data_IF_012057129233
#
_entry.id   IF_012057129233
#
_cell.length_a   1.000
_cell.length_b   1.000
_cell.length_c   1.000
_cell.angle_alpha   90.00
_cell.angle_beta   90.00
_cell.angle_gamma   90.00
#
_symmetry.space_group_name_H-M   'P 1'
#
loop_
_entity.id
_entity.type
_entity.pdbx_description
1 polymer ?
#
# COMPACT_ATOMS: atom_id res chain seq x y z
N UNK A 1 30.64 -8.43 -15.69
CA UNK A 1 30.02 -7.09 -16.35
C UNK A 1 30.31 -5.87 -15.34
N UNK A 2 31.19 -5.19 -16.29
CA UNK A 2 31.60 -3.61 -15.58
C UNK A 2 30.59 -2.87 -15.02
N UNK A 3 30.41 -2.54 -14.34
CA UNK A 3 29.01 -1.25 -14.05
C UNK A 3 29.63 -0.11 -14.19
N UNK A 4 29.03 1.34 -14.21
CA UNK A 4 29.19 2.60 -14.41
C UNK A 4 28.75 3.00 -13.38
N UNK A 5 29.02 4.21 -12.60
CA UNK A 5 28.58 5.29 -11.50
C UNK A 5 27.44 6.34 -12.42
N UNK A 6 26.76 6.21 -12.25
CA UNK A 6 25.04 6.89 -12.37
C UNK A 6 25.63 8.43 -12.32
N UNK A 7 26.49 9.09 -10.92
CA UNK A 7 26.70 10.20 -11.09
C UNK A 7 28.26 10.70 -12.22
N UNK A 8 28.95 10.18 -12.63
CA UNK A 8 30.33 10.49 -12.75
C UNK A 8 30.23 9.58 -13.78
N UNK A 9 29.83 8.79 -14.40
CA UNK A 9 29.87 7.67 -15.80
C UNK A 9 31.47 7.01 -15.38
N UNK A 10 31.97 7.00 -14.42
CA UNK A 10 33.25 6.09 -14.60
C UNK A 10 32.88 4.66 -14.17
N UNK A 11 33.57 3.51 -14.66
CA UNK A 11 33.65 2.43 -14.60
C UNK A 11 33.96 2.11 -12.70
N UNK A 12 33.28 1.11 -12.33
CA UNK A 12 33.08 0.61 -11.00
C UNK A 12 33.38 -1.04 -10.93
N UNK A 13 33.76 -1.84 -10.51
CA UNK A 13 34.25 -2.96 -9.84
C UNK A 13 32.52 -2.90 -9.20
N UNK A 14 31.76 -4.64 -9.43
CA UNK A 14 30.55 -5.08 -9.23
C UNK A 14 30.25 -4.87 -7.96
N UNK A 15 31.04 -4.99 -7.16
CA UNK A 15 30.67 -5.11 -5.65
C UNK A 15 31.44 -3.56 -4.82
N UNK A 16 31.44 -2.72 -5.81
CA UNK A 16 31.78 -1.78 -5.05
C UNK A 16 31.04 -0.75 -4.37
N UNK A 17 30.44 -0.69 -3.03
CA UNK A 17 29.57 0.24 -2.24
C UNK A 17 29.93 1.97 -2.73
N UNK A 18 31.18 2.34 -2.85
CA UNK A 18 30.99 3.55 -3.03
C UNK A 18 32.09 3.75 -4.31
N UNK A 19 31.94 4.98 -5.08
CA UNK A 19 32.53 5.17 -6.42
C UNK A 19 33.92 6.02 -6.04
N UNK A 20 35.16 5.16 -6.48
CA UNK A 20 36.63 5.72 -5.94
C UNK A 20 36.76 6.83 -6.77
N UNK A 21 36.07 7.42 -7.65
CA UNK A 21 36.41 8.72 -8.42
C UNK A 21 35.41 9.75 -8.18
N UNK A 22 34.04 9.81 -7.14
CA UNK A 22 33.26 10.53 -6.78
C UNK A 22 32.52 10.70 -5.31
N UNK A 23 32.86 9.34 -4.81
CA UNK A 23 32.82 9.07 -3.67
C UNK A 23 31.42 8.96 -3.15
N UNK A 24 30.47 8.90 -4.19
CA UNK A 24 29.19 9.03 -4.01
C UNK A 24 29.12 6.87 -3.94
N UNK A 25 28.05 6.73 -3.10
CA UNK A 25 27.75 5.44 -2.63
C UNK A 25 26.99 4.72 -4.27
N UNK A 26 27.04 3.99 -4.39
CA UNK A 26 27.03 3.05 -5.48
C UNK A 26 25.44 2.15 -5.27
N UNK A 27 24.49 2.57 -5.46
CA UNK A 27 23.12 1.56 -5.69
C UNK A 27 23.72 0.63 -5.70
N UNK A 28 22.96 -0.22 -4.97
CA UNK A 28 23.35 -1.94 -5.26
C UNK A 28 22.70 -2.38 -6.67
N UNK A 29 23.19 -3.07 -7.65
CA UNK A 29 23.13 -3.82 -8.55
C UNK A 29 21.47 -4.22 -7.77
N UNK A 30 20.65 -4.34 -9.17
CA UNK A 30 19.52 -4.49 -9.04
C UNK A 30 19.44 -6.63 -9.57
N UNK A 31 19.57 -7.25 -8.63
CA UNK A 31 19.16 -8.28 -8.98
C UNK A 31 17.29 -8.31 -9.22
N UNK A 32 17.23 -8.43 -10.14
CA UNK A 32 15.41 -8.43 -10.64
C UNK A 32 15.06 -8.84 -9.49
N UNK A 33 14.55 -7.99 -9.03
CA UNK A 33 12.67 -7.92 -7.91
C UNK A 33 12.21 -6.42 -8.03
N UNK A 34 11.10 -6.12 -7.94
CA UNK A 34 10.71 -4.91 -7.50
C UNK A 34 10.53 -4.88 -6.17
N UNK A 35 11.47 -4.12 -5.84
CA UNK A 35 11.96 -3.44 -4.36
C UNK A 35 11.40 -2.20 -4.60
N UNK A 36 10.42 -1.65 -4.09
CA UNK A 36 9.90 -0.17 -3.88
C UNK A 36 11.22 0.49 -3.20
N UNK A 37 11.22 1.63 -3.38
CA UNK A 37 12.24 2.79 -2.84
C UNK A 37 12.09 2.49 -1.41
N UNK A 38 13.41 2.16 -0.18
CA UNK A 38 13.53 2.25 0.51
C UNK A 38 13.10 3.46 1.44
N UNK A 39 12.12 3.12 2.05
CA UNK A 39 10.94 4.23 3.04
C UNK A 39 11.97 4.78 4.06
N UNK A 40 12.47 5.84 4.08
CA UNK A 40 12.91 6.70 4.85
C UNK A 40 12.20 6.32 6.85
N UNK A 41 12.93 5.74 6.91
CA UNK A 41 12.81 5.05 8.62
C UNK A 41 13.08 6.22 9.25
N UNK A 42 11.63 6.98 9.48
CA UNK A 42 11.64 7.59 10.81
C UNK A 42 10.65 6.96 11.73
N UNK A 43 11.18 7.65 13.12
CA UNK A 43 10.68 6.63 14.41
C UNK A 43 8.91 6.15 14.20
N UNK A 44 8.51 5.92 12.84
CA UNK A 44 7.61 5.48 12.80
C UNK A 44 7.16 3.86 12.36
N UNK A 45 5.70 3.26 12.22
CA UNK A 45 5.61 2.52 11.87
C UNK A 45 6.11 1.71 10.15
N UNK A 46 6.23 0.52 10.35
CA UNK A 46 7.18 0.07 8.84
C UNK A 46 5.39 0.36 7.46
N UNK A 47 5.94 0.95 6.58
CA UNK A 47 5.24 1.19 5.55
C UNK A 47 3.85 0.12 5.59
N UNK A 48 4.55 -0.74 5.22
CA UNK A 48 3.46 -2.55 5.29
C UNK A 48 2.76 -2.73 6.46
N UNK A 49 3.05 -2.44 7.62
CA UNK A 49 2.51 -2.32 8.90
C UNK A 49 1.21 -1.68 8.94
N UNK A 50 1.37 0.05 8.40
CA UNK A 50 0.51 0.67 8.44
C UNK A 50 -0.36 0.84 7.35
N UNK A 51 -0.05 0.36 6.17
CA UNK A 51 -0.64 -0.28 4.94
C UNK A 51 -2.04 -1.46 5.54
N UNK A 52 -1.30 -2.21 6.20
CA UNK A 52 -1.96 -3.40 6.52
C UNK A 52 -3.22 -2.75 7.49
N UNK A 53 -2.64 -2.17 8.71
CA UNK A 53 -2.98 -1.65 10.02
C UNK A 53 -4.70 -0.31 8.88
N UNK A 54 -4.18 0.25 8.38
CA UNK A 54 -5.26 0.72 7.39
C UNK A 54 -6.84 0.32 7.30
N UNK A 55 -6.59 -1.19 7.33
CA UNK A 55 -7.63 -2.13 6.68
C UNK A 55 -8.84 -2.06 8.39
N UNK A 56 -8.21 -1.72 9.14
CA UNK A 56 -9.07 -1.39 10.42
C UNK A 56 -10.43 -0.10 10.60
N UNK A 57 -9.63 0.73 9.38
CA UNK A 57 -11.01 1.73 8.82
C UNK A 57 -10.54 3.32 9.60
N UNK A 58 -10.96 2.90 11.20
CA UNK A 58 -10.22 4.17 11.89
C UNK A 58 -9.28 4.88 11.37
N UNK A 59 -7.90 3.52 11.60
CA UNK A 59 -6.69 3.71 11.17
C UNK A 59 -6.23 4.34 9.86
N UNK A 60 -7.29 4.22 8.31
CA UNK A 60 -6.79 4.38 7.55
C UNK A 60 -7.26 5.94 7.69
N UNK A 61 -7.90 6.33 8.08
CA UNK A 61 -8.22 8.32 8.52
C UNK A 61 -7.32 8.97 9.19
N UNK A 62 -6.91 8.20 10.29
CA UNK A 62 -5.62 8.81 10.90
C UNK A 62 -4.21 8.69 10.42
N UNK A 63 -3.89 7.50 9.47
CA UNK A 63 -3.00 8.07 8.72
C UNK A 63 -3.01 8.65 7.41
N UNK A 64 -4.35 8.93 6.79
CA UNK A 64 -3.89 10.04 5.85
C UNK A 64 -3.91 10.97 6.39
N UNK A 65 -4.19 11.74 7.88
CA UNK A 65 -4.25 12.79 8.35
C UNK A 65 -2.51 13.11 8.83
N UNK A 66 -1.89 11.46 9.44
CA UNK A 66 -0.87 11.79 10.31
C UNK A 66 0.35 11.77 9.45
N UNK A 67 1.42 12.77 9.39
CA UNK A 67 2.50 12.53 8.90
C UNK A 67 3.24 11.48 9.42
N UNK A 68 4.40 11.27 8.81
CA UNK A 68 4.64 11.12 7.53
C UNK A 68 3.95 10.05 7.03
N UNK A 69 2.50 9.52 7.14
CA UNK A 69 2.40 8.57 6.44
C UNK A 69 1.29 8.98 5.21
N UNK A 70 0.92 10.08 5.70
CA UNK A 70 0.15 10.82 4.38
C UNK A 70 1.25 11.12 3.07
N UNK A 71 2.02 11.34 3.38
CA UNK A 71 3.16 11.21 2.25
C UNK A 71 3.71 10.54 1.79
N UNK A 72 3.52 9.02 1.95
CA UNK A 72 3.73 8.00 0.81
C UNK A 72 2.66 7.24 0.42
N UNK A 73 3.34 7.43 -0.58
CA UNK A 73 2.04 6.79 -1.66
C UNK A 73 1.64 5.34 -1.46
N UNK A 74 2.12 4.22 -1.02
CA UNK A 74 2.30 2.95 -0.79
C UNK A 74 0.64 3.28 0.56
N UNK A 75 1.07 3.38 1.79
CA UNK A 75 0.09 3.89 2.58
C UNK A 75 -0.78 4.89 2.41
N UNK A 76 -0.95 5.98 1.46
CA UNK A 76 -1.98 6.53 0.70
C UNK A 76 -2.80 5.64 0.13
N UNK A 77 -2.20 4.75 -0.78
CA UNK A 77 -3.54 3.46 -1.39
C UNK A 77 -3.99 2.73 -1.33
N UNK A 78 -3.26 2.30 0.69
CA UNK A 78 -4.08 1.27 1.13
C UNK A 78 -5.36 1.71 1.83
N UNK A 79 -4.68 3.12 2.41
CA UNK A 79 -5.81 3.76 3.09
C UNK A 79 -7.08 4.48 2.36
N UNK A 80 -6.74 5.02 1.34
CA UNK A 80 -8.19 5.21 0.41
C UNK A 80 -8.70 4.06 0.03
N UNK A 81 -8.44 2.77 -0.03
CA UNK A 81 -8.74 1.59 -0.70
C UNK A 81 -9.69 1.39 0.43
N UNK A 82 -9.56 0.88 1.63
CA UNK A 82 -9.62 0.86 2.85
C UNK A 82 -10.86 1.68 2.87
N UNK A 83 -10.59 2.92 2.61
CA UNK A 83 -11.92 3.99 3.27
C UNK A 83 -13.04 3.51 1.97
N UNK A 84 -13.14 3.42 0.75
CA UNK A 84 -13.84 3.31 0.20
C UNK A 84 -14.85 1.85 0.19
N UNK A 85 -13.59 1.01 0.66
CA UNK A 85 -14.34 -0.49 1.07
C UNK A 85 -15.31 -0.34 1.93
N UNK A 86 -14.79 0.63 3.19
CA UNK A 86 -15.97 0.50 4.35
C UNK A 86 -16.67 1.60 4.02
N UNK A 87 -16.80 2.54 2.85
CA UNK A 87 -18.25 3.56 2.14
C UNK A 87 -18.90 2.35 1.43
N UNK A 88 -18.18 1.69 0.69
CA UNK A 88 -19.37 0.35 0.07
C UNK A 88 -19.63 -0.24 0.96
N UNK A 89 -19.23 -1.03 2.09
CA UNK A 89 -19.81 -1.43 3.45
C UNK A 89 -21.00 -0.85 3.70
N UNK A 90 -20.86 0.20 4.02
CA UNK A 90 -22.22 0.78 4.68
C UNK A 90 -23.32 0.85 3.67
N UNK A 91 -22.90 1.30 2.77
CA UNK A 91 -23.87 1.70 1.56
C UNK A 91 -24.62 0.36 1.08
N UNK A 92 -23.76 -0.97 1.11
CA UNK A 92 -24.51 -1.99 0.81
C UNK A 92 -25.43 -2.50 2.02
N UNK A 93 -24.57 -2.38 3.23
CA UNK A 93 -25.71 -2.03 4.21
C UNK A 93 -27.02 -1.79 4.15
N UNK A 94 -27.00 -0.32 3.77
CA UNK A 94 -27.93 0.58 3.94
C UNK A 94 -29.20 -0.08 2.45
N UNK A 95 -28.55 -0.44 1.29
CA UNK A 95 -29.43 -0.89 0.38
C UNK A 95 -30.51 -2.27 0.62
N UNK A 96 -29.12 -3.23 1.35
CA UNK A 96 -29.87 -4.71 1.89
C UNK A 96 -31.27 -4.57 2.72
N UNK A 97 -31.10 -3.45 3.51
CA UNK A 97 -31.56 -3.18 5.12
C UNK A 97 -33.19 -2.73 4.44
N UNK A 98 -33.20 -2.06 3.07
CA UNK A 98 -34.47 -1.55 2.63
C UNK A 98 -35.40 -2.79 1.96
N UNK A 99 -34.49 -4.10 1.80
CA UNK A 99 -35.31 -5.02 1.37
C UNK A 99 -35.58 -5.98 2.04
N UNK A 100 -36.60 -5.97 2.86
CA UNK A 100 -37.08 -7.00 4.07
C UNK A 100 -37.14 -8.62 3.25
N UNK A 101 -36.99 -9.26 4.31
CA UNK A 101 -36.39 -10.85 4.24
C UNK A 101 -35.09 -10.96 3.52
N UNK A 102 -35.29 -10.93 2.08
CA UNK A 102 -34.32 -11.08 1.64
C UNK A 102 -32.61 -10.40 1.52
N UNK A 103 -33.09 -8.90 1.87
CA UNK A 103 -31.80 -8.10 2.56
C UNK A 103 -31.05 -8.57 3.51
N UNK A 104 -32.41 -8.57 4.22
CA UNK A 104 -31.82 -9.49 5.83
C UNK A 104 -31.04 -10.61 5.68
N UNK A 105 -31.50 -11.55 4.88
CA UNK A 105 -30.78 -12.76 5.06
C UNK A 105 -28.97 -12.93 4.43
N UNK A 106 -29.29 -11.65 3.04
CA UNK A 106 -27.73 -11.64 2.17
C UNK A 106 -26.86 -10.83 3.23
N UNK A 107 -27.26 -10.03 3.88
CA UNK A 107 -26.48 -9.43 5.09
C UNK A 107 -25.22 -10.10 5.61
N UNK A 108 -25.33 -11.25 5.77
CA UNK A 108 -24.02 -11.93 6.75
C UNK A 108 -23.46 -12.39 5.24
N UNK A 109 -23.58 -12.83 4.29
CA UNK A 109 -22.76 -12.52 3.27
C UNK A 109 -22.54 -11.63 2.80
N UNK A 110 -22.91 -10.34 2.74
CA UNK A 110 -22.30 -9.28 2.41
C UNK A 110 -21.20 -8.61 3.23
N UNK A 111 -21.32 -8.76 4.50
CA UNK A 111 -20.21 -8.50 5.55
C UNK A 111 -19.18 -9.32 5.49
N UNK A 112 -19.48 -11.01 4.95
CA UNK A 112 -18.15 -11.73 4.73
C UNK A 112 -17.25 -11.59 3.79
N UNK A 113 -18.54 -10.87 2.48
CA UNK A 113 -17.32 -10.73 1.70
C UNK A 113 -16.40 -9.32 1.74
N UNK A 114 -16.86 -8.21 2.27
CA UNK A 114 -16.43 -7.08 2.78
C UNK A 114 -15.38 -7.75 3.62
N UNK A 115 -15.56 -8.20 5.01
CA UNK A 115 -14.56 -8.98 5.41
C UNK A 115 -13.26 -9.26 4.65
N UNK A 116 -13.70 -10.70 4.06
CA UNK A 116 -12.79 -11.28 3.20
C UNK A 116 -11.87 -10.04 2.37
N UNK A 117 -12.24 -9.53 1.78
CA UNK A 117 -11.76 -8.21 0.62
C UNK A 117 -10.54 -7.03 1.96
N UNK A 118 -11.05 -7.35 3.53
CA UNK A 118 -10.37 -6.45 4.09
C UNK A 118 -9.16 -7.14 3.82
N UNK A 119 -9.28 -8.52 4.53
CA UNK A 119 -7.91 -9.26 5.33
C UNK A 119 -7.46 -9.68 3.76
N UNK A 120 -7.86 -9.65 2.97
CA UNK A 120 -6.90 -10.12 1.63
C UNK A 120 -5.98 -8.67 1.24
N UNK A 121 -6.86 -7.75 1.38
CA UNK A 121 -5.73 -6.34 1.05
C UNK A 121 -4.89 -6.08 2.29
N UNK A 122 -5.64 -6.08 3.59
CA UNK A 122 -4.28 -5.54 4.33
C UNK A 122 -3.21 -7.13 4.81
N UNK A 123 -3.55 -8.07 4.23
CA UNK A 123 -2.73 -9.28 3.80
C UNK A 123 -1.32 -9.02 2.71
N UNK A 124 -1.67 -8.04 1.64
CA UNK A 124 -1.31 -7.97 0.82
C UNK A 124 -0.81 -6.74 0.91
N UNK A 125 -1.09 -5.53 1.53
CA UNK A 125 -0.23 -4.44 2.29
C UNK A 125 1.03 -4.96 3.01
N UNK A 126 0.50 -6.06 3.95
CA UNK A 126 1.55 -6.31 4.85
C UNK A 126 2.65 -6.91 3.67
N UNK A 127 2.71 -7.80 2.82
CA UNK A 127 3.57 -8.23 1.76
C UNK A 127 4.21 -7.03 1.09
N UNK A 128 3.92 -6.11 0.99
CA UNK A 128 4.23 -4.73 0.37
C UNK A 128 3.86 -4.77 -1.42
N UNK A 129 2.48 -5.42 -1.26
CA UNK A 129 2.03 -5.85 -2.71
C UNK A 129 0.92 -4.35 -2.65
N UNK A 130 0.67 -3.81 -3.59
CA UNK A 130 -0.37 -3.13 -4.24
C UNK A 130 -1.82 -3.48 -4.72
N UNK A 131 -1.64 -4.44 -4.35
CA UNK A 131 -3.21 -5.14 -4.68
C UNK A 131 -4.32 -4.58 -4.65
N UNK A 132 -4.84 -4.22 -5.85
CA UNK A 132 -6.04 -3.63 -5.99
C UNK A 132 -7.32 -3.92 -6.18
N UNK A 133 -8.13 -3.84 -4.91
CA UNK A 133 -9.43 -4.40 -5.56
C UNK A 133 -10.37 -4.08 -6.49
N UNK A 134 -11.12 -4.94 -7.26
CA UNK A 134 -12.12 -4.77 -8.68
C UNK A 134 -12.91 -3.51 -7.87
N UNK A 135 -13.02 -2.48 -8.68
CA UNK A 135 -13.44 -1.02 -9.22
C UNK A 135 -13.00 0.00 -7.81
N UNK A 136 -12.95 -0.42 -6.84
CA UNK A 136 -12.43 0.29 -5.70
C UNK A 136 -11.27 0.65 -5.69
N UNK A 137 -10.49 -0.08 -6.19
CA UNK A 137 -8.31 0.11 -6.44
C UNK A 137 -8.38 1.03 -7.27
N UNK A 138 -9.08 1.65 -8.32
CA UNK A 138 -8.80 2.24 -9.15
C UNK A 138 -9.27 3.45 -8.86
N UNK A 139 -10.51 3.84 -8.15
CA UNK A 139 -10.90 5.21 -7.16
C UNK A 139 -9.56 5.42 -6.29
N UNK A 140 -9.08 4.52 -5.53
CA UNK A 140 -8.23 5.15 -4.53
C UNK A 140 -6.70 5.30 -5.28
N UNK A 141 -6.63 4.88 -6.56
CA UNK A 141 -5.27 5.05 -7.04
C UNK A 141 -5.38 6.48 -7.51
N UNK A 142 -6.72 6.99 -8.29
CA UNK A 142 -7.29 8.29 -8.59
C UNK A 142 -6.48 9.29 -7.56
N UNK A 143 -6.49 9.24 -6.26
CA UNK A 143 -6.30 9.99 -5.14
C UNK A 143 -4.74 9.94 -4.89
N UNK A 144 -3.74 8.99 -5.03
CA UNK A 144 -2.43 9.16 -4.52
C UNK A 144 -1.59 9.39 -5.49
#
# INVERSE_FOLDING_TARGET
MTRYCESCGKEMTPTATFCGACGKEASPAAAGGSEAPPSTQGTGLQNNMAGALAYLWITAIVFLLLEPYNRDKFVRFHSFQALFLGLASIAGHIVLSLIPILGWALMPLWSLLILVLAVVGAVKAYQNQTWRIPLIGEFAEKQV
#
